data_IF_242141670732
#
_entry.id   IF_242141670732
#
_cell.length_a   1.000
_cell.length_b   1.000
_cell.length_c   1.000
_cell.angle_alpha   90.00
_cell.angle_beta   90.00
_cell.angle_gamma   90.00
#
_symmetry.space_group_name_H-M   'P 1'
#
loop_
_entity.id
_entity.type
_entity.pdbx_description
1 polymer ?
#
# COMPACT_ATOMS: atom_id res chain seq x y z
N UNK A 1 -8.09 -0.87 5.93
CA UNK A 1 -8.22 -1.53 4.50
C UNK A 1 -6.77 -0.85 3.79
N UNK A 2 -5.93 -1.53 4.27
CA UNK A 2 -4.47 -0.96 3.94
C UNK A 2 -4.09 -1.79 2.87
N UNK A 3 -4.19 -0.95 2.08
CA UNK A 3 -3.50 -0.94 0.47
C UNK A 3 -1.64 -1.74 0.51
N UNK A 4 -1.48 -2.80 0.31
CA UNK A 4 -0.19 -3.35 -0.22
C UNK A 4 0.17 -2.12 -0.57
N UNK A 5 1.32 -1.26 -0.03
CA UNK A 5 1.98 -0.22 -0.66
C UNK A 5 3.36 -0.73 -1.16
N UNK A 6 2.79 -1.59 -2.33
CA UNK A 6 4.28 -1.95 -3.32
C UNK A 6 5.12 -0.71 -3.91
N UNK A 7 5.96 -0.32 -3.93
CA UNK A 7 6.74 0.17 -3.75
C UNK A 7 6.50 0.86 -5.76
N UNK A 8 5.68 1.51 -6.13
CA UNK A 8 5.43 2.48 -7.57
C UNK A 8 6.66 2.93 -8.07
N UNK A 9 6.93 2.27 -9.24
CA UNK A 9 8.35 3.49 -9.66
C UNK A 9 8.05 4.78 -9.23
N UNK A 10 6.92 5.16 -9.22
CA UNK A 10 6.55 7.08 -9.17
C UNK A 10 6.99 6.83 -7.84
N UNK A 11 6.39 6.33 -6.87
CA UNK A 11 7.26 7.00 -5.09
C UNK A 11 8.38 6.44 -5.16
N UNK A 12 9.05 5.44 -5.33
CA UNK A 12 10.28 5.42 -5.58
C UNK A 12 11.30 6.94 -5.91
N UNK A 13 10.60 7.27 -7.21
CA UNK A 13 11.17 8.61 -7.54
C UNK A 13 10.90 10.34 -6.69
N UNK A 14 9.35 9.86 -6.40
CA UNK A 14 9.35 10.75 -5.56
C UNK A 14 9.73 10.58 -3.76
N UNK A 15 10.82 10.31 -3.58
CA UNK A 15 11.83 9.69 -2.57
C UNK A 15 12.58 11.29 -2.51
N UNK A 16 12.64 11.85 -3.63
CA UNK A 16 13.44 13.22 -3.65
C UNK A 16 12.63 14.22 -3.08
N UNK A 17 11.31 14.13 -3.01
CA UNK A 17 10.53 15.12 -1.71
C UNK A 17 10.93 15.59 -0.77
N UNK A 18 11.68 14.56 0.15
CA UNK A 18 11.92 14.04 1.26
C UNK A 18 13.05 15.30 1.74
N UNK A 19 13.42 16.21 0.64
CA UNK A 19 14.55 16.73 1.31
C UNK A 19 14.25 18.08 1.26
N UNK A 20 12.80 18.27 1.04
CA UNK A 20 12.04 19.73 1.17
C UNK A 20 11.01 19.41 2.40
N UNK A 21 11.62 20.48 3.54
CA UNK A 21 10.96 20.53 4.92
C UNK A 21 9.00 21.03 4.56
N UNK A 22 8.82 22.28 3.45
CA UNK A 22 7.43 22.32 3.31
C UNK A 22 7.45 22.70 1.63
N UNK A 23 6.27 23.10 1.52
CA UNK A 23 6.25 23.35 -0.08
C UNK A 23 6.71 24.79 -0.87
N UNK A 24 7.37 25.94 0.16
CA UNK A 24 7.25 26.63 -0.20
C UNK A 24 9.41 26.30 -0.13
N UNK A 25 9.71 25.23 0.57
CA UNK A 25 11.21 25.24 0.72
C UNK A 25 11.41 24.18 -1.03
N UNK A 26 10.37 23.63 -1.40
CA UNK A 26 10.35 23.07 -2.82
C UNK A 26 10.22 24.56 -4.16
N UNK A 27 9.33 24.97 -3.51
CA UNK A 27 9.28 26.18 -4.74
C UNK A 27 10.94 27.06 -4.96
N UNK A 28 11.45 27.05 -3.76
CA UNK A 28 12.70 27.71 -3.78
C UNK A 28 13.56 27.00 -4.32
N UNK A 29 13.80 25.97 -4.34
CA UNK A 29 14.46 24.73 -5.03
C UNK A 29 14.63 24.76 -6.67
N UNK A 30 13.09 25.41 -7.23
CA UNK A 30 12.99 25.60 -8.77
C UNK A 30 13.45 26.78 -8.99
N UNK A 31 13.74 27.73 -8.34
CA UNK A 31 14.13 29.42 -8.69
C UNK A 31 15.62 29.56 -8.83
N UNK A 32 16.12 30.49 -9.61
CA UNK A 32 17.36 30.67 -10.12
C UNK A 32 17.59 31.65 -9.33
N UNK A 33 18.90 32.23 -8.95
CA UNK A 33 20.02 33.50 -8.82
C UNK A 33 19.07 34.93 -9.33
N UNK A 34 18.76 34.43 -10.63
CA UNK A 34 18.65 35.61 -11.49
C UNK A 34 17.33 36.26 -11.14
N UNK A 35 16.26 35.27 -10.67
CA UNK A 35 14.76 35.26 -9.95
C UNK A 35 14.53 36.26 -8.70
N UNK A 36 15.95 36.00 -7.98
CA UNK A 36 15.87 36.97 -6.77
C UNK A 36 16.42 38.13 -6.82
N UNK A 37 17.29 38.36 -7.77
CA UNK A 37 18.01 39.45 -8.82
C UNK A 37 16.72 40.48 -9.43
N UNK A 38 16.04 39.68 -10.53
CA UNK A 38 14.84 40.58 -11.01
C UNK A 38 13.60 40.92 -10.36
N UNK A 39 13.10 39.96 -9.35
CA UNK A 39 11.90 40.08 -9.12
C UNK A 39 12.06 40.84 -7.67
N UNK A 40 13.07 40.62 -6.88
CA UNK A 40 13.26 41.23 -5.85
C UNK A 40 12.32 41.20 -4.23
N UNK A 41 11.63 39.62 -4.48
CA UNK A 41 10.51 39.08 -3.81
C UNK A 41 10.82 37.72 -4.34
N UNK A 42 10.84 37.08 -3.07
CA UNK A 42 10.94 35.57 -2.59
C UNK A 42 9.59 35.30 -2.71
N UNK A 43 8.38 35.74 -2.61
CA UNK A 43 6.94 35.43 -2.46
C UNK A 43 6.79 35.22 -4.06
N UNK A 44 7.00 36.81 -4.91
CA UNK A 44 6.93 36.93 -6.63
C UNK A 44 7.63 35.71 -7.39
N UNK A 45 8.65 35.34 -6.79
CA UNK A 45 9.72 33.84 -7.22
C UNK A 45 8.51 33.43 -7.41
N UNK A 46 8.35 32.60 -5.86
CA UNK A 46 7.38 31.24 -5.57
C UNK A 46 6.57 31.21 -6.50
N UNK A 47 5.97 32.78 -6.69
CA UNK A 47 4.56 32.40 -7.59
C UNK A 47 4.86 31.91 -8.91
N UNK A 48 6.02 32.83 -9.79
CA UNK A 48 6.41 32.56 -11.38
C UNK A 48 6.88 30.87 -10.76
N UNK A 49 7.70 30.70 -10.21
CA UNK A 49 7.54 28.94 -9.93
C UNK A 49 6.50 28.17 -10.18
N UNK A 50 5.72 28.25 -9.41
CA UNK A 50 4.39 27.42 -9.19
C UNK A 50 3.95 27.36 -10.54
N UNK A 51 3.79 28.38 -11.13
CA UNK A 51 3.23 28.99 -12.60
C UNK A 51 3.83 28.11 -13.76
N UNK A 52 5.08 27.58 -13.40
CA UNK A 52 5.75 26.09 -14.07
C UNK A 52 6.35 26.96 -15.35
N UNK A 53 6.32 28.45 -15.50
CA UNK A 53 7.01 29.20 -16.51
C UNK A 53 8.35 29.11 -17.07
N UNK A 54 9.21 28.75 -15.85
CA UNK A 54 10.81 28.08 -16.00
C UNK A 54 10.82 26.61 -15.80
N UNK A 55 10.44 26.05 -15.27
CA UNK A 55 10.53 24.59 -15.42
C UNK A 55 10.29 23.85 -16.49
N UNK A 56 11.30 22.87 -17.35
CA UNK A 56 11.18 22.52 -18.10
C UNK A 56 10.20 21.00 -17.91
N UNK A 57 9.67 21.00 -16.73
CA UNK A 57 8.56 19.99 -16.47
C UNK A 57 7.90 20.37 -15.88
N UNK A 58 6.39 19.54 -15.66
CA UNK A 58 5.24 19.75 -14.69
C UNK A 58 5.66 19.94 -13.00
N UNK A 59 5.42 21.18 -12.81
CA UNK A 59 5.84 21.80 -11.23
C UNK A 59 4.48 21.17 -10.46
N UNK A 60 4.83 20.36 -9.54
CA UNK A 60 3.86 19.67 -8.48
C UNK A 60 3.21 20.84 -8.01
N UNK A 61 1.09 21.10 -7.89
CA UNK A 61 0.66 21.95 -7.13
C UNK A 61 0.97 21.40 -5.87
N UNK A 62 0.82 22.72 -4.97
CA UNK A 62 0.47 21.96 -3.09
C UNK A 62 -0.11 20.89 -3.01
N UNK A 63 -1.07 20.33 -3.58
CA UNK A 63 -1.84 19.16 -3.05
C UNK A 63 -1.35 17.76 -3.64
N UNK A 64 -0.61 18.39 -4.54
CA UNK A 64 0.10 17.08 -5.23
C UNK A 64 1.49 16.44 -4.67
N UNK A 65 2.46 17.56 -3.99
CA UNK A 65 3.18 17.93 -3.16
C UNK A 65 2.81 16.80 -2.33
N UNK A 66 2.18 17.75 -1.22
CA UNK A 66 1.70 17.04 -0.48
C UNK A 66 1.31 15.63 -0.29
N UNK A 67 0.65 15.43 -1.56
CA UNK A 67 0.15 13.81 -1.39
C UNK A 67 0.82 12.85 -2.00
N UNK A 68 1.80 13.16 -2.74
CA UNK A 68 3.11 12.25 -3.17
C UNK A 68 3.88 12.49 -1.59
N UNK A 69 3.91 13.00 -0.92
CA UNK A 69 5.05 13.35 0.04
C UNK A 69 4.43 12.60 1.37
N UNK A 70 3.64 12.33 1.47
CA UNK A 70 2.34 11.35 2.47
C UNK A 70 2.80 10.50 1.53
N UNK A 71 2.27 9.88 0.10
CA UNK A 71 2.79 8.69 0.23
C UNK A 71 4.06 7.64 0.06
N UNK A 72 4.82 8.50 -0.02
CA UNK A 72 6.45 8.29 0.62
C UNK A 72 6.49 8.11 1.87
N UNK A 73 5.80 9.29 2.58
CA UNK A 73 6.06 8.59 4.02
C UNK A 73 5.17 7.26 4.30
N UNK A 74 4.16 7.19 4.15
CA UNK A 74 3.64 5.57 3.96
C UNK A 74 4.04 4.72 4.05
N UNK A 75 4.88 4.83 2.72
CA UNK A 75 6.23 3.87 2.51
C UNK A 75 7.03 3.24 3.51
N UNK A 76 7.93 4.28 3.17
CA UNK A 76 8.70 4.03 4.31
C UNK A 76 8.63 3.79 5.86
N UNK A 77 7.31 4.33 6.31
CA UNK A 77 7.12 4.34 8.00
C UNK A 77 5.36 4.56 7.75
N UNK A 78 4.90 2.70 7.31
CA UNK A 78 4.13 2.26 7.52
C UNK A 78 2.91 2.43 9.21
N UNK A 79 2.23 3.11 8.77
CA UNK A 79 1.26 3.11 10.61
C UNK A 79 1.34 1.89 10.63
N UNK A 80 1.56 1.34 12.22
CA UNK A 80 2.07 0.40 13.13
C UNK A 80 0.38 -0.03 13.32
N UNK A 81 -0.72 -0.66 12.24
CA UNK A 81 -1.38 -1.61 13.03
C UNK A 81 -1.55 -2.97 13.79
N UNK A 82 -1.96 -2.53 15.31
CA UNK A 82 -2.18 -3.82 15.83
C UNK A 82 -2.69 -5.18 14.91
N UNK A 83 -1.76 -6.32 15.04
CA UNK A 83 -1.90 -7.44 14.81
C UNK A 83 -3.37 -7.77 16.25
N UNK A 84 -4.60 -7.93 14.71
CA UNK A 84 -5.87 -8.49 15.45
C UNK A 84 -5.78 -10.06 14.56
N UNK A 85 -5.56 -11.14 14.82
CA UNK A 85 -6.00 -12.50 14.33
C UNK A 85 -7.32 -12.59 14.26
N UNK A 86 -7.61 -13.18 12.67
CA UNK A 86 -9.25 -13.12 12.43
C UNK A 86 -9.47 -14.43 13.11
N UNK A 87 -8.69 -15.36 13.24
CA UNK A 87 -9.05 -16.48 13.88
C UNK A 87 -9.36 -16.41 15.57
N UNK A 88 -8.94 -15.22 15.95
CA UNK A 88 -9.30 -15.27 17.30
C UNK A 88 -10.80 -15.56 17.91
N UNK A 89 -10.38 -16.12 19.27
CA UNK A 89 -11.93 -16.43 20.04
C UNK A 89 -12.95 -17.43 19.14
N UNK A 90 -12.55 -17.90 17.87
CA UNK A 90 -13.30 -18.91 17.13
C UNK A 90 -13.42 -20.38 17.83
N UNK A 91 -14.61 -20.98 17.23
CA UNK A 91 -14.69 -22.39 18.02
C UNK A 91 -13.96 -23.69 16.91
N UNK A 92 -12.95 -24.59 17.58
CA UNK A 92 -12.35 -25.34 16.60
C UNK A 92 -12.74 -26.35 16.52
N UNK A 93 -13.88 -26.40 15.40
CA UNK A 93 -14.33 -27.12 14.73
C UNK A 93 -13.80 -28.25 13.36
N UNK A 94 -13.16 -27.15 12.72
CA UNK A 94 -12.80 -28.02 11.66
C UNK A 94 -11.18 -28.01 11.74
N UNK A 95 -10.43 -29.58 11.56
CA UNK A 95 -9.39 -29.36 11.42
C UNK A 95 -8.61 -28.21 10.35
N UNK A 96 -9.12 -28.18 9.11
CA UNK A 96 -8.55 -27.47 8.43
C UNK A 96 -8.70 -25.73 8.49
N UNK A 97 -9.62 -25.28 9.74
CA UNK A 97 -9.71 -24.17 10.34
C UNK A 97 -8.71 -24.16 11.28
N UNK A 98 -8.56 -25.48 12.06
CA UNK A 98 -7.23 -25.06 13.19
C UNK A 98 -5.91 -24.72 12.62
N UNK A 99 -5.71 -25.34 11.65
CA UNK A 99 -4.24 -25.48 11.03
C UNK A 99 -4.26 -23.99 10.06
N UNK A 100 -5.25 -23.00 9.20
CA UNK A 100 -5.38 -21.87 9.06
C UNK A 100 -4.86 -21.16 10.11
N UNK A 101 -6.19 -21.25 11.20
CA UNK A 101 -5.83 -19.90 12.09
C UNK A 101 -4.38 -20.21 13.15
N UNK A 102 -3.62 -21.63 12.98
CA UNK A 102 -2.56 -21.71 13.93
C UNK A 102 -1.41 -20.58 12.63
N UNK A 103 -1.59 -20.64 11.49
CA UNK A 103 -0.49 -20.02 10.18
C UNK A 103 -0.90 -18.64 10.02
N UNK A 104 -2.12 -18.02 10.62
CA UNK A 104 -2.01 -17.02 9.88
C UNK A 104 -1.86 -16.19 10.74
N UNK A 105 -0.66 -15.78 11.69
CA UNK A 105 0.04 -14.87 12.15
C UNK A 105 1.70 -14.67 11.32
N UNK A 106 1.69 -16.03 11.32
CA UNK A 106 3.58 -16.54 10.72
C UNK A 106 3.11 -15.91 9.39
N UNK A 107 1.88 -16.27 8.39
CA UNK A 107 1.76 -15.68 7.57
C UNK A 107 1.72 -14.08 6.69
N UNK A 108 0.95 -13.25 7.79
CA UNK A 108 0.86 -12.06 7.67
C UNK A 108 2.02 -11.32 7.96
N UNK A 109 2.72 -11.67 9.02
CA UNK A 109 4.24 -11.04 9.56
C UNK A 109 5.09 -11.48 8.58
N UNK A 110 4.92 -12.24 7.36
CA UNK A 110 6.18 -12.89 6.24
C UNK A 110 6.76 -13.85 7.46
N UNK A 111 6.83 -14.50 8.13
CA UNK A 111 7.68 -15.30 8.31
C UNK A 111 7.50 -16.73 8.29
N UNK A 112 6.10 -17.13 7.70
CA UNK A 112 5.39 -18.30 7.14
C UNK A 112 5.38 -18.06 5.77
N UNK A 113 5.36 -19.00 4.57
CA UNK A 113 4.59 -18.57 3.51
C UNK A 113 4.05 -19.93 3.10
N UNK A 114 2.78 -20.14 3.07
CA UNK A 114 2.00 -20.87 3.25
C UNK A 114 1.42 -21.05 1.37
N UNK A 115 1.31 -22.37 0.85
CA UNK A 115 0.52 -22.28 0.00
C UNK A 115 -0.69 -23.36 -0.37
N UNK A 116 -1.83 -23.38 -0.28
CA UNK A 116 -2.96 -24.48 -0.16
C UNK A 116 -3.43 -24.93 -1.43
N UNK A 117 -2.90 -26.40 -1.98
CA UNK A 117 -3.27 -26.67 -2.79
C UNK A 117 -4.98 -27.57 -2.79
N UNK A 118 -5.96 -27.14 -3.69
CA UNK A 118 -7.05 -27.32 -3.53
C UNK A 118 -7.22 -28.67 -4.78
N UNK A 119 -8.16 -29.19 -5.01
CA UNK A 119 -8.99 -30.16 -5.65
C UNK A 119 -9.99 -30.66 -5.65
N UNK A 120 -10.91 -30.12 -6.38
CA UNK A 120 -12.49 -30.30 -6.47
C UNK A 120 -12.78 -31.46 -7.68
N UNK A 121 -14.02 -32.00 -7.22
CA UNK A 121 -14.34 -32.93 -8.28
C UNK A 121 -16.27 -32.23 -8.40
N UNK A 122 -16.45 -31.58 -10.04
CA UNK A 122 -17.77 -31.19 -10.45
C UNK A 122 -18.96 -32.61 -9.86
N UNK A 123 -19.74 -31.94 -9.88
CA UNK A 123 -21.07 -32.75 -10.12
C UNK A 123 -21.33 -33.67 -11.36
N UNK A 124 -20.61 -32.95 -12.24
CA UNK A 124 -20.12 -33.98 -14.08
C UNK A 124 -19.32 -34.47 -13.88
N UNK A 125 -18.53 -34.78 -13.08
CA UNK A 125 -17.33 -35.71 -12.76
C UNK A 125 -15.74 -34.62 -13.52
N UNK A 126 -15.77 -33.97 -13.02
CA UNK A 126 -14.70 -33.08 -13.61
C UNK A 126 -13.98 -32.66 -12.25
N UNK A 127 -12.51 -33.02 -12.65
CA UNK A 127 -11.75 -32.78 -11.62
C UNK A 127 -11.30 -31.44 -11.73
N UNK A 128 -11.39 -30.29 -10.72
CA UNK A 128 -10.69 -28.75 -11.08
C UNK A 128 -9.38 -29.05 -10.23
N UNK A 129 -7.99 -28.50 -10.06
CA UNK A 129 -6.85 -28.67 -9.63
C UNK A 129 -6.96 -26.95 -9.49
N UNK A 130 -6.12 -26.41 -8.23
CA UNK A 130 -5.72 -25.08 -7.87
C UNK A 130 -4.62 -24.92 -6.80
N UNK A 131 -4.55 -23.64 -6.49
CA UNK A 131 -3.30 -23.52 -5.69
C UNK A 131 -4.17 -21.72 -4.90
N UNK A 132 -3.62 -21.70 -3.76
CA UNK A 132 -4.31 -20.59 -2.68
C UNK A 132 -3.13 -20.00 -2.23
N UNK A 133 -2.16 -18.44 -2.47
CA UNK A 133 -1.32 -18.24 -1.28
C UNK A 133 -2.13 -17.40 -0.53
N UNK A 134 -1.59 -18.06 1.03
CA UNK A 134 -2.40 -17.70 2.15
C UNK A 134 -2.70 -16.43 2.81
N UNK A 135 -0.82 -16.14 2.27
CA UNK A 135 -0.71 -14.85 2.91
C UNK A 135 -1.10 -13.85 2.27
N UNK A 136 -1.13 -13.78 0.59
CA UNK A 136 -1.69 -12.71 -0.31
C UNK A 136 -3.34 -12.65 -0.17
N UNK A 137 -4.08 -13.56 -0.01
CA UNK A 137 -5.62 -13.68 0.92
C UNK A 137 -5.78 -13.27 1.71
N UNK A 138 -5.00 -13.40 2.62
CA UNK A 138 -5.01 -12.87 4.37
C UNK A 138 -5.00 -11.33 4.25
N UNK A 139 -4.24 -11.05 2.98
CA UNK A 139 -4.18 -8.95 2.81
C UNK A 139 -5.21 -9.01 2.14
N UNK A 140 -5.45 -9.84 1.00
CA UNK A 140 -6.86 -8.61 0.22
C UNK A 140 -8.26 -9.16 0.45
N UNK A 141 -8.63 -10.30 1.33
CA UNK A 141 -9.97 -10.54 1.24
C UNK A 141 -10.78 -10.55 3.25
N UNK A 142 -11.29 -10.63 3.54
CA UNK A 142 -11.94 -10.81 5.21
C UNK A 142 -12.23 -12.26 4.94
N UNK A 143 -11.02 -12.35 6.12
CA UNK A 143 -11.01 -14.20 6.33
C UNK A 143 -11.93 -14.56 7.47
N UNK A 144 -12.86 -13.47 8.17
CA UNK A 144 -13.65 -13.74 9.40
C UNK A 144 -14.64 -14.41 8.64
N UNK A 145 -15.86 -14.55 8.07
CA UNK A 145 -16.56 -15.46 7.50
C UNK A 145 -15.76 -16.77 7.13
N UNK A 146 -14.83 -16.95 6.69
CA UNK A 146 -14.63 -18.08 6.30
C UNK A 146 -13.92 -19.21 7.72
N UNK A 147 -13.23 -18.16 8.47
CA UNK A 147 -13.15 -19.06 10.31
C UNK A 147 -14.80 -19.54 11.09
N UNK A 148 -16.07 -18.29 10.47
CA UNK A 148 -16.84 -18.50 11.02
C UNK A 148 -17.93 -20.22 10.69
N UNK A 149 -17.59 -20.06 9.30
CA UNK A 149 -17.94 -21.13 8.35
C UNK A 149 -19.35 -20.41 7.80
N UNK A 150 -19.56 -19.53 7.88
CA UNK A 150 -20.48 -18.48 7.36
C UNK A 150 -19.89 -18.42 5.39
N UNK A 151 -18.77 -18.41 5.26
CA UNK A 151 -18.28 -18.41 3.67
C UNK A 151 -17.34 -19.43 3.88
N UNK A 152 -17.81 -20.80 2.41
CA UNK A 152 -15.82 -21.88 2.03
C UNK A 152 -14.97 -21.06 1.65
N UNK A 153 -14.37 -21.53 1.43
CA UNK A 153 -12.53 -20.90 0.76
C UNK A 153 -12.94 -21.09 -0.49
N UNK A 154 -13.89 -22.17 -1.34
CA UNK A 154 -13.99 -22.17 -2.67
C UNK A 154 -15.69 -21.96 -2.66
N UNK A 155 -15.78 -21.17 -3.95
CA UNK A 155 -17.71 -20.93 -4.38
C UNK A 155 -17.46 -22.26 -4.75
N UNK A 156 -19.13 -22.64 -4.47
CA UNK A 156 -19.64 -23.57 -4.94
C UNK A 156 -20.55 -23.01 -5.65
#
# INVERSE_FOLDING_TARGET
MNRNLKASPQTEADRRLLQYENYEHYLDSLGTNQDECYLQSVEVARQVAELGYRSSGETLSREQFEKRLAAVYQYLFPPYTPYHATSEGMIKDDPLKIELALRERSNRVGILSTIIFIKLETRAGYEISGYLDYGDKLIVEDWKPIFVGRKKIIGT
#
